data_IF_204657955564
#
_entry.id   IF_204657955564
#
_cell.length_a   1.000
_cell.length_b   1.000
_cell.length_c   1.000
_cell.angle_alpha   90.00
_cell.angle_beta   90.00
_cell.angle_gamma   90.00
#
_symmetry.space_group_name_H-M   'P 1'
#
loop_
_entity.id
_entity.type
_entity.pdbx_description
1 polymer ?
#
# COMPACT_ATOMS: atom_id res chain seq x y z
N UNK A 1 24.05 33.71 2.84
CA UNK A 1 24.68 32.31 2.53
C UNK A 1 24.71 31.43 3.21
N UNK A 2 24.39 31.33 4.23
CA UNK A 2 24.07 30.23 5.26
C UNK A 2 22.63 29.90 5.44
N UNK A 3 21.69 30.98 5.06
CA UNK A 3 20.40 31.07 4.75
C UNK A 3 19.82 30.42 3.50
N UNK A 4 21.07 30.53 2.46
CA UNK A 4 20.89 29.89 1.15
C UNK A 4 21.07 28.52 0.97
N UNK A 5 21.86 27.84 2.21
CA UNK A 5 22.55 26.66 1.73
C UNK A 5 21.34 25.80 2.87
N UNK A 6 21.10 26.36 4.03
CA UNK A 6 19.81 25.46 4.24
C UNK A 6 18.16 25.57 3.86
N UNK A 7 18.19 26.51 2.92
CA UNK A 7 16.82 26.53 2.15
C UNK A 7 16.79 25.40 1.03
N UNK A 8 18.21 24.98 0.00
CA UNK A 8 18.40 24.59 -0.37
C UNK A 8 18.48 22.52 -0.08
N UNK A 9 19.26 22.91 1.47
CA UNK A 9 19.12 21.78 2.16
C UNK A 9 17.61 21.03 2.02
N UNK A 10 16.94 21.77 2.80
CA UNK A 10 15.13 21.69 3.13
C UNK A 10 14.68 21.09 1.62
N UNK A 11 14.93 22.08 0.75
CA UNK A 11 13.77 22.10 -0.67
C UNK A 11 14.78 20.75 -0.86
N UNK A 12 15.66 20.29 -1.01
CA UNK A 12 16.61 18.64 -1.55
C UNK A 12 15.65 17.74 -0.79
N UNK A 13 15.58 18.07 0.59
CA UNK A 13 14.74 17.03 1.63
C UNK A 13 13.49 16.71 0.78
N UNK A 14 12.57 17.59 0.91
CA UNK A 14 11.43 18.06 0.78
C UNK A 14 10.96 17.25 -0.43
N UNK A 15 12.29 17.31 -1.50
CA UNK A 15 12.12 16.54 -2.84
C UNK A 15 12.23 15.04 -3.15
N UNK A 16 13.43 14.86 -2.47
CA UNK A 16 13.62 13.61 -1.63
C UNK A 16 12.60 12.80 -1.11
N UNK A 17 12.41 13.20 -0.11
CA UNK A 17 11.07 12.67 0.42
C UNK A 17 9.25 12.56 -0.50
N UNK A 18 9.12 13.54 -1.31
CA UNK A 18 8.11 13.48 -2.38
C UNK A 18 8.04 12.42 -3.40
N UNK A 19 9.39 12.21 -3.97
CA UNK A 19 9.97 11.55 -4.89
C UNK A 19 9.89 10.17 -3.97
N UNK A 20 10.44 9.60 -2.76
CA UNK A 20 10.04 8.33 -2.42
C UNK A 20 9.00 8.14 -2.05
N UNK A 21 7.63 8.72 -1.30
CA UNK A 21 6.54 8.85 -0.96
C UNK A 21 5.71 8.11 -2.44
N UNK A 22 5.82 9.40 -3.51
CA UNK A 22 5.82 9.01 -5.13
C UNK A 22 5.58 7.49 -5.42
N UNK A 23 7.00 6.95 -5.39
CA UNK A 23 7.47 5.75 -5.81
C UNK A 23 6.89 4.44 -4.62
N UNK A 24 6.86 4.55 -3.54
CA UNK A 24 6.17 3.66 -2.95
C UNK A 24 4.52 3.70 -3.11
N UNK A 25 3.89 5.41 -3.12
CA UNK A 25 2.70 5.16 -3.24
C UNK A 25 2.23 4.21 -4.90
N UNK A 26 3.16 4.23 -5.67
CA UNK A 26 2.64 3.98 -7.19
C UNK A 26 2.97 2.44 -7.37
N UNK A 27 4.22 1.76 -6.21
CA UNK A 27 4.77 0.49 -6.16
C UNK A 27 3.70 -0.14 -5.51
N UNK A 28 2.48 0.44 -4.16
CA UNK A 28 2.06 -0.41 -3.10
C UNK A 28 1.01 -1.13 -3.80
N UNK A 29 0.12 -1.17 -4.44
CA UNK A 29 -0.84 -2.35 -4.71
C UNK A 29 -0.01 -3.79 -5.62
N UNK A 30 1.11 -3.51 -6.09
CA UNK A 30 1.87 -4.61 -6.67
C UNK A 30 2.89 -5.61 -5.12
N UNK A 31 3.51 -4.12 -4.65
CA UNK A 31 3.98 -4.83 -3.27
C UNK A 31 3.04 -5.29 -2.47
N UNK A 32 1.69 -5.18 -2.13
CA UNK A 32 0.34 -5.61 -1.36
C UNK A 32 -0.06 -7.37 -2.12
N UNK A 33 0.64 -7.21 -3.70
CA UNK A 33 -0.06 -8.48 -4.71
C UNK A 33 0.89 -9.89 -3.97
N UNK A 34 2.51 -8.83 -3.79
CA UNK A 34 3.11 -10.24 -4.22
C UNK A 34 3.73 -10.36 -2.50
N UNK A 35 3.36 -9.47 -1.43
CA UNK A 35 4.77 -9.46 -0.33
C UNK A 35 3.67 -9.18 0.68
N UNK A 36 2.16 -8.86 0.68
CA UNK A 36 1.05 -8.98 1.35
C UNK A 36 1.28 -8.18 2.65
N UNK A 37 2.58 -7.52 2.66
CA UNK A 37 2.67 -6.52 4.12
C UNK A 37 3.14 -4.65 3.42
N UNK A 38 3.05 -4.00 4.32
CA UNK A 38 3.97 -2.54 3.95
C UNK A 38 5.16 -2.40 5.17
N UNK A 39 6.13 -2.21 4.29
CA UNK A 39 7.30 -1.55 5.31
C UNK A 39 6.63 -0.50 5.79
N UNK A 40 6.35 0.22 7.20
CA UNK A 40 6.18 1.48 7.43
C UNK A 40 7.01 2.55 7.21
N UNK A 41 8.15 2.14 7.97
CA UNK A 41 9.43 3.10 7.63
C UNK A 41 10.09 3.43 6.43
N UNK A 42 9.58 2.78 5.50
CA UNK A 42 10.46 2.57 4.47
C UNK A 42 10.35 4.28 3.33
N UNK A 43 9.50 5.03 3.71
CA UNK A 43 9.99 6.41 3.43
C UNK A 43 11.27 6.80 4.08
N UNK A 44 11.37 6.64 5.55
CA UNK A 44 12.58 7.15 6.08
C UNK A 44 13.60 6.46 5.73
N UNK A 45 13.58 4.77 5.70
CA UNK A 45 14.66 4.23 4.68
C UNK A 45 15.29 4.70 3.85
N UNK A 46 14.34 5.27 2.65
CA UNK A 46 14.64 5.39 1.65
C UNK A 46 15.83 7.01 1.24
N UNK A 47 14.92 7.90 2.40
CA UNK A 47 15.54 9.26 2.41
C UNK A 47 16.55 8.83 2.94
N UNK A 48 17.32 8.26 3.59
CA UNK A 48 18.70 7.91 4.26
C UNK A 48 19.37 6.92 2.86
N UNK A 49 18.88 5.96 2.53
CA UNK A 49 19.64 4.90 1.47
C UNK A 49 19.79 5.76 0.32
N UNK A 50 18.91 6.31 -0.31
CA UNK A 50 18.92 6.87 -1.46
C UNK A 50 19.80 7.86 -1.81
N UNK A 51 20.19 8.80 -1.33
CA UNK A 51 21.42 9.99 -1.74
C UNK A 51 22.50 8.66 -1.96
N UNK A 52 22.88 7.90 -1.03
CA UNK A 52 24.54 6.78 -1.19
C UNK A 52 24.40 5.87 -2.27
N UNK A 53 22.95 5.34 -2.90
CA UNK A 53 23.11 4.99 -3.97
C UNK A 53 24.10 5.09 -5.01
N UNK A 54 23.82 6.48 -5.47
CA UNK A 54 24.47 6.96 -6.64
C UNK A 54 26.45 7.08 -5.89
N UNK A 55 26.69 6.82 -5.07
CA UNK A 55 28.58 6.42 -4.50
C UNK A 55 28.46 4.89 -4.42
N UNK A 56 27.55 4.11 -3.94
CA UNK A 56 27.63 2.59 -4.19
C UNK A 56 27.61 2.32 -5.81
N UNK A 57 26.86 2.68 -6.59
CA UNK A 57 27.06 2.06 -8.41
C UNK A 57 28.18 2.67 -8.83
N UNK A 58 28.77 3.64 -8.26
CA UNK A 58 30.06 4.48 -9.24
C UNK A 58 31.21 3.54 -8.54
N UNK A 59 31.02 3.14 -7.24
CA UNK A 59 31.76 2.68 -6.33
C UNK A 59 32.20 1.19 -7.00
N UNK A 60 31.07 0.07 -7.46
CA UNK A 60 30.82 -1.09 -8.07
C UNK A 60 31.43 -1.09 -9.29
N UNK A 61 31.18 0.23 -9.90
CA UNK A 61 31.67 0.13 -11.31
C UNK A 61 33.19 0.54 -11.57
N UNK A 62 33.79 1.58 -10.34
CA UNK A 62 35.06 1.57 -10.28
C UNK A 62 35.94 0.31 -10.11
N UNK A 63 35.24 -0.58 -8.62
CA UNK A 63 36.06 -1.54 -8.27
C UNK A 63 36.66 -2.67 -9.57
N UNK A 64 35.52 -2.81 -10.71
CA UNK A 64 35.91 -3.48 -11.64
C UNK A 64 37.35 -3.09 -12.51
N UNK A 65 37.37 -2.29 -12.42
CA UNK A 65 39.09 -1.68 -12.69
C UNK A 65 40.13 -2.19 -11.77
N UNK A 66 41.34 -3.08 -12.12
CA UNK A 66 42.04 -3.77 -11.81
C UNK A 66 42.79 -2.61 -10.39
N UNK A 67 43.34 -2.36 -9.68
CA UNK A 67 44.02 -1.31 -8.84
C UNK A 67 43.21 -0.43 -7.75
N UNK A 68 41.77 -0.39 -7.88
CA UNK A 68 40.75 0.45 -7.97
C UNK A 68 40.01 -0.40 -6.64
N UNK A 69 40.34 -1.29 -6.36
CA UNK A 69 40.03 -2.13 -4.94
C UNK A 69 39.46 -1.48 -4.00
N UNK A 70 39.94 -0.64 -3.29
CA UNK A 70 39.49 0.29 -2.11
C UNK A 70 38.17 0.93 -2.45
N UNK A 71 37.65 1.44 -3.76
CA UNK A 71 35.99 1.66 -3.80
C UNK A 71 35.30 0.37 -3.49
N UNK A 72 35.66 -0.72 -3.59
CA UNK A 72 34.60 -1.85 -3.46
C UNK A 72 34.65 -1.86 -1.68
N UNK A 73 35.86 -1.37 -0.88
CA UNK A 73 35.68 -1.64 0.25
C UNK A 73 34.55 -0.71 0.88
N UNK A 74 34.89 0.85 0.45
CA UNK A 74 33.54 1.62 0.89
C UNK A 74 32.63 1.66 0.02
N UNK A 75 31.96 0.76 -0.47
CA UNK A 75 30.64 0.42 -1.37
C UNK A 75 30.62 -0.90 0.08
N UNK A 76 31.30 -1.69 0.32
CA UNK A 76 31.15 -2.47 1.51
C UNK A 76 30.40 -2.00 3.02
N UNK A 77 31.40 -1.68 3.26
CA UNK A 77 30.85 -0.28 4.44
C UNK A 77 29.51 0.35 4.45
N UNK A 78 29.37 1.06 3.47
CA UNK A 78 27.97 1.46 2.75
C UNK A 78 26.99 0.54 2.76
N UNK A 79 27.04 -0.86 2.32
CA UNK A 79 26.16 -1.76 2.25
C UNK A 79 25.86 -1.91 4.03
N UNK A 80 27.35 -2.21 4.54
CA UNK A 80 26.62 -3.20 6.04
C UNK A 80 26.01 -2.01 6.92
N UNK A 81 26.48 -0.41 6.36
CA UNK A 81 25.48 0.46 7.35
C UNK A 81 24.09 0.25 7.28
N UNK A 82 23.70 0.21 5.66
CA UNK A 82 22.41 -0.27 4.76
C UNK A 82 21.68 -1.18 5.73
N UNK A 83 22.32 -2.35 5.76
CA UNK A 83 22.08 -3.51 6.52
C UNK A 83 21.82 -3.30 8.04
N UNK A 84 22.47 -2.78 8.89
CA UNK A 84 22.70 -2.30 9.71
C UNK A 84 21.15 -1.47 10.38
N UNK A 85 21.50 -0.18 9.03
CA UNK A 85 19.61 0.40 9.76
C UNK A 85 18.26 0.00 9.74
N UNK A 86 18.44 -1.43 8.34
CA UNK A 86 17.58 -2.21 8.04
C UNK A 86 17.01 -2.70 9.15
N UNK A 87 18.05 -3.70 9.86
CA UNK A 87 17.79 -4.08 11.07
C UNK A 87 16.99 -3.62 12.09
N UNK A 88 17.43 -2.18 12.23
CA UNK A 88 17.47 -1.65 13.46
C UNK A 88 15.79 -1.06 13.26
N UNK A 89 15.52 -0.64 11.84
CA UNK A 89 14.16 0.03 11.56
C UNK A 89 13.32 -1.57 11.66
N UNK A 90 13.26 -2.39 11.31
CA UNK A 90 12.91 -3.65 11.63
C UNK A 90 12.51 -4.08 12.91
N UNK A 91 13.24 -3.83 13.48
CA UNK A 91 12.73 -4.34 15.18
C UNK A 91 11.71 -2.99 15.71
N UNK A 92 11.24 -2.15 15.62
CA UNK A 92 10.69 -1.51 15.83
C UNK A 92 9.26 -1.63 15.92
N UNK A 93 8.08 -1.65 16.96
CA UNK A 93 6.93 -1.39 16.77
C UNK A 93 6.04 -1.20 15.78
N UNK A 94 5.81 -1.98 15.20
CA UNK A 94 4.68 -1.64 14.13
C UNK A 94 5.70 -1.22 12.70
N UNK A 95 7.20 -1.96 12.64
CA UNK A 95 7.43 -1.83 11.44
C UNK A 95 7.09 -2.43 9.90
N UNK A 96 6.40 -3.10 10.38
CA UNK A 96 5.74 -4.25 9.20
C UNK A 96 4.01 -4.20 9.54
N UNK A 97 3.59 -3.72 8.62
CA UNK A 97 2.48 -3.96 8.72
C UNK A 97 1.58 -4.95 7.96
N UNK A 98 1.07 -6.23 7.97
CA UNK A 98 0.37 -7.54 7.28
C UNK A 98 -0.64 -6.58 7.02
N UNK A 99 -1.26 -6.36 5.87
CA UNK A 99 -2.49 -6.46 5.39
C UNK A 99 -3.27 -6.91 4.45
N UNK A 100 -2.57 -8.16 3.92
CA UNK A 100 -3.30 -9.32 3.17
C UNK A 100 -3.06 -8.83 1.61
N UNK A 101 -3.53 -9.49 0.77
CA UNK A 101 -3.57 -9.60 -0.82
C UNK A 101 -4.79 -8.93 -1.11
N UNK A 102 -4.85 -7.75 -1.73
CA UNK A 102 -5.60 -6.74 -2.09
C UNK A 102 -6.59 -7.40 -3.51
N UNK A 103 -8.02 -7.56 -3.01
CA UNK A 103 -8.64 -7.99 -4.65
C UNK A 103 -8.30 -7.07 -5.90
N UNK A 104 -8.69 -7.75 -7.31
CA UNK A 104 -8.63 -7.33 -8.20
C UNK A 104 -9.05 -5.77 -8.55
N UNK A 105 -10.03 -5.94 -7.92
CA UNK A 105 -11.03 -4.69 -7.82
C UNK A 105 -10.32 -3.81 -7.61
N UNK A 106 -9.61 -3.54 -5.86
CA UNK A 106 -9.40 -2.81 -5.19
C UNK A 106 -7.91 -2.03 -5.89
N UNK A 107 -7.09 -2.93 -6.43
CA UNK A 107 -5.99 -2.26 -7.26
C UNK A 107 -6.70 -1.60 -8.20
N UNK A 108 -7.68 -1.90 -9.24
CA UNK A 108 -8.34 -1.07 -10.39
C UNK A 108 -8.44 0.69 -9.91
N UNK A 109 -9.66 0.28 -8.68
CA UNK A 109 -10.07 1.67 -8.02
C UNK A 109 -8.94 2.17 -7.79
N UNK A 110 -7.78 1.76 -6.92
CA UNK A 110 -6.89 2.35 -6.68
C UNK A 110 -5.99 3.31 -7.47
N UNK A 111 -5.49 2.50 -9.02
CA UNK A 111 -4.74 3.22 -9.64
C UNK A 111 -5.82 4.21 -11.35
N UNK A 112 -6.92 4.17 -10.75
CA UNK A 112 -8.04 4.86 -11.18
C UNK A 112 -7.82 6.47 -10.66
N UNK A 113 -8.30 5.81 -9.36
CA UNK A 113 -8.29 7.32 -8.23
C UNK A 113 -6.91 7.79 -8.25
N UNK A 114 -5.53 7.00 -8.61
CA UNK A 114 -4.29 7.82 -8.40
C UNK A 114 -4.13 8.95 -9.50
N UNK A 115 -4.64 7.83 -10.84
CA UNK A 115 -4.68 8.73 -12.40
C UNK A 115 -5.48 10.12 -12.32
N UNK A 116 -6.82 10.07 -11.55
CA UNK A 116 -7.31 10.80 -11.37
C UNK A 116 -7.01 12.27 -10.64
N UNK A 117 -6.47 12.01 -9.44
CA UNK A 117 -5.33 13.26 -8.92
C UNK A 117 -4.39 13.45 -9.41
N UNK A 118 -3.52 12.84 -10.28
CA UNK A 118 -2.11 13.05 -11.00
C UNK A 118 -2.87 13.95 -12.02
N UNK A 119 -4.16 14.05 -13.09
CA UNK A 119 -4.50 14.46 -13.89
C UNK A 119 -4.74 15.77 -13.44
N UNK A 120 -6.10 15.65 -12.47
CA UNK A 120 -6.76 17.39 -11.91
C UNK A 120 -5.06 17.81 -11.24
N UNK A 121 -3.94 17.35 -10.95
CA UNK A 121 -3.17 18.21 -10.55
C UNK A 121 -2.61 19.28 -11.39
N UNK A 122 -2.22 18.39 -13.02
CA UNK A 122 -1.49 18.97 -14.31
C UNK A 122 -2.97 19.88 -14.68
N UNK A 123 -4.15 20.13 -14.50
CA UNK A 123 -4.90 21.25 -15.07
C UNK A 123 -4.77 21.82 -14.03
N UNK A 124 -4.66 21.72 -12.84
CA UNK A 124 -4.73 22.94 -11.88
C UNK A 124 -3.69 23.53 -12.15
N UNK A 125 -2.40 23.23 -12.41
CA UNK A 125 -1.32 23.82 -12.30
C UNK A 125 -0.97 24.41 -13.82
N UNK A 126 -1.76 23.79 -14.88
CA UNK A 126 -1.71 24.49 -16.21
C UNK A 126 -2.21 25.96 -16.13
N UNK A 127 -3.79 25.75 -15.26
CA UNK A 127 -4.93 26.99 -15.39
C UNK A 127 -4.36 27.93 -14.47
N UNK A 128 -3.54 27.43 -13.27
CA UNK A 128 -2.67 28.68 -12.76
C UNK A 128 -1.56 29.10 -13.40
N UNK A 129 -1.17 28.54 -14.26
CA UNK A 129 0.25 29.52 -14.98
C UNK A 129 -0.73 30.36 -16.19
N UNK A 130 -1.79 29.68 -16.77
CA UNK A 130 -2.79 30.37 -17.37
C UNK A 130 -3.05 31.89 -17.02
N UNK A 131 -3.95 31.26 -15.50
CA UNK A 131 -4.41 32.77 -14.83
C UNK A 131 -3.28 34.34 -14.62
N UNK A 132 -1.98 33.39 -14.31
CA UNK A 132 -0.89 34.04 -13.90
C UNK A 132 -0.38 35.16 -14.92
N UNK A 133 -0.29 34.56 -16.34
CA UNK A 133 -0.04 34.67 -17.48
C UNK A 133 -1.29 36.17 -18.21
N UNK A 134 -2.77 35.75 -17.89
CA UNK A 134 -3.81 36.26 -18.32
C UNK A 134 -3.69 37.90 -16.97
N UNK A 135 -3.05 37.90 -15.94
CA UNK A 135 -2.73 38.74 -14.99
C UNK A 135 -2.10 39.42 -15.52
N UNK A 136 -0.65 39.26 -15.72
CA UNK A 136 0.63 39.91 -16.45
C UNK A 136 0.31 40.50 -17.59
N UNK A 137 -0.60 40.31 -18.33
CA UNK A 137 -0.96 40.59 -19.77
C UNK A 137 -1.58 41.71 -19.42
N UNK A 138 -3.19 41.38 -18.42
CA UNK A 138 -3.87 42.98 -18.45
C UNK A 138 -2.52 43.81 -17.30
N UNK A 139 -2.21 43.73 -16.75
CA UNK A 139 -1.35 44.62 -16.29
C UNK A 139 0.08 45.71 -17.32
N UNK A 140 0.84 45.14 -17.63
CA UNK A 140 1.06 45.22 -19.21
C UNK A 140 0.43 46.37 -20.29
N UNK A 141 -0.72 45.84 -20.36
CA UNK A 141 -1.97 46.56 -21.03
C UNK A 141 -2.22 47.99 -20.74
N UNK A 142 -2.39 47.72 -19.36
CA UNK A 142 -2.67 49.14 -18.55
C UNK A 142 -1.23 50.40 -18.65
N UNK A 143 -0.47 49.46 -18.74
CA UNK A 143 0.76 50.36 -18.75
C UNK A 143 0.90 51.43 -20.30
N UNK A 144 0.62 50.70 -21.28
CA UNK A 144 0.38 50.95 -22.73
C UNK A 144 -0.61 51.69 -22.91
N UNK A 145 -1.59 51.16 -22.39
CA UNK A 145 -3.07 52.92 -22.33
C UNK A 145 -2.33 54.12 -22.14
N UNK A 146 -2.08 54.09 -20.74
CA UNK A 146 -1.82 55.40 -20.04
C UNK A 146 -0.43 56.06 -21.21
N UNK A 147 -0.04 55.30 -21.82
CA UNK A 147 1.24 55.68 -22.43
C UNK A 147 0.79 56.25 -23.73
N UNK A 148 -0.09 55.63 -24.30
CA UNK A 148 -0.74 55.90 -26.11
C UNK A 148 -1.70 57.10 -25.62
N UNK A 149 -2.32 57.16 -24.28
CA UNK A 149 -3.41 58.14 -23.96
C UNK A 149 -2.59 59.83 -23.67
N UNK A 150 -1.41 59.39 -23.38
CA UNK A 150 -0.64 60.89 -22.90
C UNK A 150 -0.37 60.93 -24.87
N UNK A 151 0.29 59.79 -25.17
CA UNK A 151 0.50 60.43 -26.41
C UNK A 151 -0.29 60.87 -27.52
N UNK A 152 -1.58 60.65 -27.77
CA UNK A 152 -2.30 61.15 -28.09
C UNK A 152 -3.08 62.42 -27.55
N UNK A 153 -2.98 62.29 -26.33
CA UNK A 153 -3.15 63.88 -25.48
C UNK A 153 -2.13 65.02 -26.27
N UNK A 154 -0.60 64.60 -26.76
CA UNK A 154 0.52 65.37 -27.15
C UNK A 154 0.23 65.32 -28.47
N UNK A 155 -0.54 64.70 -29.20
CA UNK A 155 -0.84 64.65 -30.60
C UNK A 155 -2.22 65.27 -30.87
N UNK A 156 -3.14 65.45 -30.15
CA UNK A 156 -4.10 66.55 -30.14
C UNK A 156 -3.89 67.77 -30.09
N UNK A 157 -2.70 68.09 -29.03
CA UNK A 157 -2.02 69.59 -28.66
C UNK A 157 -1.48 70.24 -29.73
N UNK A 158 -1.11 69.48 -30.85
CA UNK A 158 0.15 69.77 -31.92
C UNK A 158 -0.21 69.53 -33.39
N UNK A 159 -2.25 69.63 -33.41
CA UNK A 159 -2.62 69.22 -34.95
C UNK A 159 -3.96 69.85 -34.94
N UNK A 160 -3.95 70.95 -35.42
CA UNK A 160 -4.95 71.60 -35.94
C UNK A 160 -4.74 71.34 -37.22
N UNK A 161 -5.45 70.81 -37.99
CA UNK A 161 -5.29 70.98 -39.67
C UNK A 161 -5.09 69.75 -40.22
N UNK A 162 -6.14 69.05 -41.03
CA UNK A 162 -6.64 68.29 -41.87
C UNK A 162 -8.02 67.78 -42.08
N UNK A 163 -8.80 68.44 -42.62
CA UNK A 163 -10.41 68.36 -43.23
C UNK A 163 -10.17 67.49 -44.44
N UNK A 164 -10.58 66.19 -44.39
CA UNK A 164 -11.29 65.60 -45.54
C UNK A 164 -10.84 64.35 -46.35
N UNK A 165 -11.42 63.32 -45.83
CA UNK A 165 -11.83 62.07 -46.90
C UNK A 165 -12.36 60.43 -46.10
N UNK A 166 -13.12 60.26 -46.15
CA UNK A 166 -13.20 58.53 -46.01
C UNK A 166 -14.63 58.05 -45.65
N UNK A 167 -15.77 58.58 -45.98
CA UNK A 167 -17.13 58.00 -46.14
C UNK A 167 -17.56 57.37 -47.13
N UNK A 168 -16.90 56.60 -46.92
CA UNK A 168 -17.53 54.94 -48.49
C UNK A 168 -16.99 53.67 -48.13
N UNK A 169 -16.92 53.17 -46.91
CA UNK A 169 -16.62 51.43 -46.97
C UNK A 169 -17.00 51.05 -45.86
N UNK A 170 -18.12 51.22 -44.93
CA UNK A 170 -18.34 50.32 -44.02
C UNK A 170 -19.84 49.66 -43.82
N UNK A 171 -20.71 50.22 -45.05
CA UNK A 171 -21.88 49.81 -45.38
C UNK A 171 -21.89 47.99 -46.11
N UNK A 172 -21.00 47.94 -46.65
CA UNK A 172 -20.49 46.30 -47.46
C UNK A 172 -20.23 45.12 -46.38
N UNK A 173 -19.94 44.77 -45.06
CA UNK A 173 -19.38 44.40 -44.39
C UNK A 173 -20.46 43.51 -43.07
N UNK A 174 -21.91 44.18 -43.03
CA UNK A 174 -22.57 43.61 -42.23
C UNK A 174 -23.59 42.96 -42.80
N UNK A 175 -23.57 42.41 -44.14
CA UNK A 175 -24.78 41.38 -44.66
C UNK A 175 -24.25 40.17 -44.82
N UNK A 176 -22.69 39.84 -44.61
CA UNK A 176 -22.66 38.34 -44.53
C UNK A 176 -22.43 37.36 -43.32
N UNK A 177 -22.84 38.00 -42.40
CA UNK A 177 -22.94 37.47 -40.58
C UNK A 177 -23.84 37.01 -40.28
N UNK A 178 -24.98 36.53 -41.36
CA UNK A 178 -26.21 36.14 -40.61
C UNK A 178 -26.75 34.30 -41.46
N UNK A 179 -26.30 33.65 -42.16
CA UNK A 179 -26.20 32.71 -42.41
C UNK A 179 -25.79 31.53 -41.55
N UNK A 180 -25.05 31.59 -40.96
CA UNK A 180 -24.14 30.66 -40.16
C UNK A 180 -24.86 29.80 -38.61
N UNK A 181 -25.86 31.00 -38.23
CA UNK A 181 -25.73 30.99 -37.19
C UNK A 181 -27.22 30.02 -36.43
N UNK A 182 -27.52 29.23 -37.11
CA UNK A 182 -28.52 27.64 -36.71
C UNK A 182 -27.75 26.66 -36.72
N UNK A 183 -26.67 26.13 -37.49
CA UNK A 183 -26.59 24.92 -36.93
C UNK A 183 -25.71 24.77 -36.11
N UNK A 184 -25.37 25.49 -35.01
CA UNK A 184 -24.51 25.84 -34.14
C UNK A 184 -25.15 25.60 -32.27
N UNK A 185 -26.59 25.69 -32.38
CA UNK A 185 -27.32 25.46 -31.08
C UNK A 185 -27.66 24.35 -30.52
N UNK A 186 -27.61 23.14 -31.38
CA UNK A 186 -27.70 22.07 -30.54
C UNK A 186 -26.72 21.29 -30.12
N UNK A 187 -25.29 21.31 -30.46
CA UNK A 187 -24.43 20.44 -29.63
C UNK A 187 -23.41 21.40 -28.89
N UNK A 188 -23.96 22.68 -28.49
CA UNK A 188 -23.26 23.79 -27.12
C UNK A 188 -23.91 23.43 -26.06
N UNK A 189 -25.12 23.05 -26.20
CA UNK A 189 -26.06 22.55 -24.80
C UNK A 189 -25.30 21.76 -23.52
N UNK A 190 -24.93 20.97 -24.42
CA UNK A 190 -23.95 19.54 -23.29
C UNK A 190 -22.82 20.44 -22.82
N UNK A 191 -21.90 21.06 -23.77
CA UNK A 191 -20.67 21.43 -23.96
C UNK A 191 -20.91 22.43 -22.82
N UNK A 192 -21.70 23.40 -22.77
CA UNK A 192 -22.24 24.14 -21.79
C UNK A 192 -22.34 24.02 -20.63
N UNK A 193 -23.38 22.76 -20.32
CA UNK A 193 -23.54 22.39 -19.09
C UNK A 193 -22.22 21.45 -18.40
N UNK A 194 -21.40 21.07 -18.88
CA UNK A 194 -20.16 20.22 -19.32
C UNK A 194 -18.95 21.18 -18.24
N UNK A 195 -19.10 22.62 -19.55
CA UNK A 195 -18.31 23.56 -19.04
C UNK A 195 -18.59 24.27 -17.95
N UNK A 196 -20.12 24.63 -17.61
CA UNK A 196 -20.14 25.45 -16.60
C UNK A 196 -20.05 24.58 -15.03
N UNK A 197 -20.58 23.07 -15.19
CA UNK A 197 -20.24 21.94 -14.29
C UNK A 197 -19.06 21.85 -14.11
N UNK A 198 -17.30 22.11 -14.97
CA UNK A 198 -16.72 22.43 -15.02
C UNK A 198 -15.83 23.49 -14.56
N UNK A 199 -16.69 24.83 -15.33
CA UNK A 199 -16.02 26.32 -14.36
C UNK A 199 -16.59 26.21 -12.69
N UNK A 200 -18.12 25.36 -12.14
CA UNK A 200 -18.31 25.28 -10.79
C UNK A 200 -17.27 24.73 -10.18
N UNK A 201 -16.94 23.41 -10.81
CA UNK A 201 -16.09 22.93 -9.96
C UNK A 201 -14.31 23.33 -9.91
N UNK A 202 -14.30 24.28 -11.15
CA UNK A 202 -12.63 24.52 -10.94
C UNK A 202 -12.69 26.38 -10.07
N UNK A 203 -14.03 26.84 -9.89
CA UNK A 203 -14.23 27.93 -9.24
C UNK A 203 -14.25 27.52 -7.80
N UNK A 204 -14.61 25.99 -7.08
CA UNK A 204 -14.50 25.40 -5.88
C UNK A 204 -12.72 24.85 -5.93
N UNK A 205 -12.53 24.89 -6.68
CA UNK A 205 -10.67 24.48 -6.72
C UNK A 205 -9.95 25.49 -6.49
N UNK A 206 -10.09 26.77 -6.99
CA UNK A 206 -9.60 28.15 -7.48
C UNK A 206 -9.83 28.81 -5.98
N UNK A 207 -10.79 28.66 -5.05
CA UNK A 207 -11.48 29.30 -4.26
C UNK A 207 -9.95 29.63 -2.59
N UNK A 208 -9.68 30.74 -3.03
CA UNK A 208 -8.57 31.49 -2.17
C UNK A 208 -7.41 30.71 -1.21
N UNK A 209 -7.28 29.35 -1.22
CA UNK A 209 -6.61 28.95 -0.81
C UNK A 209 -5.92 27.25 -1.18
N UNK A 210 -4.45 27.03 -2.14
CA UNK A 210 -4.60 26.05 -2.43
C UNK A 210 -4.00 25.12 -1.49
N UNK A 211 -4.49 24.97 0.01
CA UNK A 211 -4.82 24.34 1.15
C UNK A 211 -6.00 23.23 0.86
N UNK A 212 -7.49 24.21 0.63
CA UNK A 212 -7.93 23.51 0.58
C UNK A 212 -8.42 21.73 -0.81
N UNK A 213 -7.44 22.61 -1.91
CA UNK A 213 -7.33 21.20 -2.91
C UNK A 213 -6.32 20.27 -2.07
N UNK A 214 -5.26 20.36 -1.37
CA UNK A 214 -4.33 19.60 -0.65
C UNK A 214 -5.19 18.63 0.24
N UNK A 215 -5.82 19.74 0.87
CA UNK A 215 -6.88 18.38 1.72
C UNK A 215 -7.73 17.49 0.64
N UNK A 216 -8.54 18.18 -0.26
CA UNK A 216 -9.36 17.05 -1.06
C UNK A 216 -8.29 16.00 -1.37
N UNK A 217 -7.52 16.27 -2.07
CA UNK A 217 -6.37 15.40 -2.57
C UNK A 217 -5.47 14.07 -1.77
N UNK A 218 -5.28 14.67 -0.22
CA UNK A 218 -5.12 13.96 0.68
C UNK A 218 -6.42 12.92 1.21
N UNK A 219 -7.76 13.47 1.34
CA UNK A 219 -8.47 13.01 1.34
C UNK A 219 -8.83 11.64 0.42
N UNK A 220 -9.02 11.73 -0.52
CA UNK A 220 -8.93 11.01 -1.84
C UNK A 220 -7.84 9.58 -1.75
N UNK A 221 -6.21 10.91 -1.56
CA UNK A 221 -5.62 9.67 -1.15
C UNK A 221 -5.98 8.46 0.09
N UNK A 222 -5.97 8.93 1.15
CA UNK A 222 -6.26 8.49 2.54
C UNK A 222 -7.83 7.42 2.06
N UNK A 223 -8.73 7.47 1.11
CA UNK A 223 -9.75 7.11 0.72
C UNK A 223 -9.23 5.61 0.02
N UNK A 224 -8.32 5.86 -0.96
CA UNK A 224 -8.12 5.24 -1.75
C UNK A 224 -6.99 4.13 -1.39
N UNK A 225 -6.16 4.67 -0.48
CA UNK A 225 -5.59 3.79 0.49
C UNK A 225 -5.66 2.75 1.23
N UNK A 226 -6.79 3.50 2.29
CA UNK A 226 -8.20 2.98 3.11
C UNK A 226 -8.83 1.24 2.36
N UNK A 227 -9.63 1.93 1.11
CA UNK A 227 -9.67 0.98 0.36
C UNK A 227 -9.06 -0.08 -0.50
N UNK A 228 -7.43 -0.14 -0.67
CA UNK A 228 -6.79 -0.84 -1.16
C UNK A 228 -6.37 -1.94 0.29
N UNK A 229 -6.17 -1.02 1.35
CA UNK A 229 -5.72 -2.20 2.48
C UNK A 229 -7.06 -2.52 3.31
N UNK A 230 -8.26 -2.39 2.72
CA UNK A 230 -9.54 -2.85 3.34
C UNK A 230 -9.48 -4.16 3.51
N UNK A 231 -9.80 -5.05 4.69
CA UNK A 231 -10.25 -6.87 4.02
C UNK A 231 -11.75 -6.87 4.44
N UNK A 232 -11.74 -6.92 2.99
CA UNK A 232 -13.76 -6.90 2.70
C UNK A 232 -14.40 -8.30 2.55
N UNK A 233 -13.64 -9.32 2.74
CA UNK A 233 -13.54 -10.56 2.86
C UNK A 233 -13.69 -11.43 4.04
N UNK A 234 -14.54 -10.63 4.81
CA UNK A 234 -15.18 -11.30 6.36
C UNK A 234 -15.79 -12.33 6.19
N UNK A 235 -15.99 -13.79 5.31
CA UNK A 235 -16.86 -14.26 5.29
C UNK A 235 -15.98 -15.61 6.25
N UNK A 236 -16.65 -16.81 6.81
CA UNK A 236 -16.08 -17.92 7.33
C UNK A 236 -15.73 -18.73 5.84
N UNK A 237 -14.21 -19.21 6.30
CA UNK A 237 -13.73 -20.25 5.15
C UNK A 237 -13.07 -21.44 5.69
N UNK A 238 -13.11 -22.55 4.81
CA UNK A 238 -12.12 -23.42 5.31
C UNK A 238 -11.50 -23.43 4.30
N UNK A 239 -10.22 -24.23 4.23
CA UNK A 239 -9.13 -24.32 3.34
C UNK A 239 -7.96 -25.10 3.81
N UNK A 240 -7.94 -25.86 2.80
CA UNK A 240 -6.85 -27.10 2.49
C UNK A 240 -5.68 -26.53 2.15
N UNK A 241 -4.83 -26.37 2.96
CA UNK A 241 -2.97 -26.11 2.33
C UNK A 241 -2.88 -27.34 1.03
N UNK A 242 -2.01 -26.77 0.25
CA UNK A 242 -1.13 -27.87 -0.74
C UNK A 242 0.03 -28.13 -0.09
N UNK A 243 -0.18 -29.08 1.02
CA UNK A 243 1.08 -29.32 1.57
C UNK A 243 2.14 -30.78 0.67
N UNK A 244 1.11 -31.47 -0.21
CA UNK A 244 2.03 -32.44 -0.90
C UNK A 244 1.54 -33.60 0.12
N UNK A 245 2.30 -34.94 0.63
CA UNK A 245 1.73 -35.62 1.82
C UNK A 245 1.87 -35.29 2.58
N UNK A 246 0.70 -35.26 3.41
CA UNK A 246 0.50 -34.37 4.74
C UNK A 246 -0.72 -33.80 4.77
N UNK A 247 -0.66 -33.29 6.14
CA UNK A 247 -2.30 -32.55 6.33
C UNK A 247 -2.35 -30.96 7.12
N UNK A 248 -3.04 -29.70 6.41
CA UNK A 248 -2.82 -28.64 6.66
C UNK A 248 -4.54 -27.57 6.47
N UNK A 249 -5.10 -27.39 7.50
CA UNK A 249 -6.27 -27.07 6.93
C UNK A 249 -6.23 -25.82 8.22
N UNK A 250 -6.61 -24.44 7.40
CA UNK A 250 -7.25 -23.34 8.10
C UNK A 250 -8.34 -23.00 8.09
N UNK A 251 -9.23 -22.63 9.37
CA UNK A 251 -10.34 -22.38 9.57
C UNK A 251 -10.58 -21.09 9.72
N UNK A 252 -11.17 -20.08 8.73
CA UNK A 252 -10.97 -18.59 8.74
C UNK A 252 -12.40 -18.48 9.36
N UNK A 253 -12.48 -16.87 10.73
CA UNK A 253 -13.65 -17.06 10.69
C UNK A 253 -14.11 -15.34 10.39
N UNK A 254 -15.24 -14.77 10.78
CA UNK A 254 -14.60 -12.75 10.97
C UNK A 254 -14.25 -12.78 11.93
N UNK A 255 -13.33 -13.59 12.65
CA UNK A 255 -13.15 -12.70 13.88
C UNK A 255 -11.51 -13.28 14.30
N UNK A 256 -11.43 -14.52 13.72
CA UNK A 256 -10.04 -14.99 14.10
C UNK A 256 -9.92 -16.46 13.12
N UNK A 257 -8.47 -17.07 12.99
CA UNK A 257 -8.44 -18.16 12.52
C UNK A 257 -7.98 -19.48 13.26
N UNK A 258 -7.59 -20.40 12.94
CA UNK A 258 -7.61 -21.96 13.06
C UNK A 258 -6.92 -22.72 12.49
N UNK A 259 -5.85 -23.49 13.15
CA UNK A 259 -4.93 -24.33 12.19
C UNK A 259 -5.22 -25.64 12.65
N UNK A 260 -6.12 -26.57 11.68
CA UNK A 260 -5.61 -28.09 12.09
C UNK A 260 -4.83 -28.72 11.28
N UNK A 261 -3.29 -29.48 12.28
CA UNK A 261 -2.56 -29.86 11.54
C UNK A 261 -1.65 -28.89 10.35
N UNK A 262 -0.28 -28.93 10.22
CA UNK A 262 0.52 -28.39 9.01
C UNK A 262 1.71 -29.29 8.85
N UNK A 263 1.66 -30.36 7.93
CA UNK A 263 2.59 -30.88 7.58
C UNK A 263 3.21 -31.84 6.55
N UNK A 264 4.16 -32.45 6.14
CA UNK A 264 4.26 -33.00 4.88
C UNK A 264 5.48 -33.70 4.88
N UNK A 265 5.46 -34.71 4.41
CA UNK A 265 6.77 -35.85 4.31
C UNK A 265 7.60 -35.72 2.87
N UNK A 266 6.61 -35.08 1.89
CA UNK A 266 7.18 -34.49 0.65
C UNK A 266 7.58 -33.45 0.26
N UNK A 267 7.39 -32.39 1.11
CA UNK A 267 7.69 -30.67 0.77
C UNK A 267 8.52 -30.41 2.32
N UNK A 268 9.29 -29.84 1.57
CA UNK A 268 10.80 -28.89 3.09
C UNK A 268 10.07 -28.14 3.37
N UNK A 269 10.54 -27.80 4.64
CA UNK A 269 9.82 -26.10 4.70
C UNK A 269 8.65 -25.56 4.44
N UNK A 270 7.71 -26.20 5.11
CA UNK A 270 5.66 -26.03 4.83
C UNK A 270 5.60 -24.59 5.76
N UNK A 271 6.13 -24.68 7.15
CA UNK A 271 5.87 -23.31 7.50
C UNK A 271 6.14 -22.11 6.88
N UNK A 272 7.38 -22.32 6.28
CA UNK A 272 7.89 -20.92 5.77
C UNK A 272 7.66 -20.72 4.14
N UNK A 273 7.35 -21.66 3.47
CA UNK A 273 6.85 -21.64 2.24
C UNK A 273 5.37 -21.76 1.38
N UNK A 274 4.73 -22.48 2.36
CA UNK A 274 3.11 -22.56 2.48
C UNK A 274 2.18 -21.94 3.20
N UNK A 275 2.76 -21.93 4.52
CA UNK A 275 1.62 -21.66 5.87
C UNK A 275 1.95 -19.87 5.86
N UNK A 276 2.77 -19.37 5.72
CA UNK A 276 3.33 -17.98 6.27
C UNK A 276 3.30 -17.48 4.63
N UNK A 277 2.84 -17.64 3.87
CA UNK A 277 2.09 -17.11 2.49
C UNK A 277 0.93 -16.99 2.61
N UNK A 278 0.22 -18.00 2.69
CA UNK A 278 -0.82 -18.14 3.28
C UNK A 278 -1.51 -17.04 3.86
N UNK A 279 -1.00 -17.60 5.86
CA UNK A 279 -1.31 -16.58 6.42
C UNK A 279 -1.08 -14.90 6.21
N UNK A 280 -0.24 -14.34 5.28
CA UNK A 280 -0.09 -13.23 5.13
C UNK A 280 -1.05 -12.98 4.07
N UNK A 281 -1.14 -13.67 3.00
CA UNK A 281 -2.12 -13.26 1.67
C UNK A 281 -3.56 -13.42 2.92
N UNK A 282 -3.91 -13.62 3.48
CA UNK A 282 -5.11 -13.15 4.09
C UNK A 282 -5.31 -12.47 5.08
N UNK A 283 -4.55 -11.72 5.56
CA UNK A 283 -3.75 -10.82 6.73
C UNK A 283 -3.88 -11.11 7.81
N UNK A 284 -3.39 -12.39 8.21
CA UNK A 284 -3.70 -13.28 9.84
C UNK A 284 -2.49 -13.39 10.18
N UNK A 285 -2.35 -12.23 11.47
CA UNK A 285 -1.10 -12.38 11.75
C UNK A 285 -1.07 -12.68 13.32
N UNK A 286 -2.00 -13.37 14.05
CA UNK A 286 -2.68 -14.66 15.26
C UNK A 286 -3.45 -15.36 14.77
N UNK A 287 -3.17 -16.66 15.16
CA UNK A 287 -3.84 -18.42 15.14
C UNK A 287 -4.21 -17.91 16.34
N UNK A 288 -6.31 -18.30 16.75
CA UNK A 288 -6.45 -18.32 18.08
C UNK A 288 -6.51 -19.67 18.76
N UNK A 289 -6.11 -20.67 17.61
CA UNK A 289 -6.24 -22.15 18.15
C UNK A 289 -4.96 -23.01 16.86
N UNK A 290 -4.39 -23.65 17.37
CA UNK A 290 -3.14 -24.85 16.73
C UNK A 290 -3.84 -25.81 17.08
N UNK A 291 -4.29 -26.86 16.46
CA UNK A 291 -4.51 -28.24 16.31
C UNK A 291 -3.49 -28.99 16.33
N UNK A 292 -3.10 -30.11 16.54
CA UNK A 292 -2.18 -30.90 16.07
C UNK A 292 -2.74 -32.16 16.33
N UNK A 293 -3.34 -32.86 15.51
CA UNK A 293 -4.03 -34.22 15.66
C UNK A 293 -2.84 -35.38 16.10
N UNK A 294 -2.05 -35.69 15.65
CA UNK A 294 -0.93 -36.47 16.06
C UNK A 294 0.54 -36.25 15.76
N UNK A 295 1.45 -37.01 16.47
CA UNK A 295 2.72 -36.27 16.13
C UNK A 295 3.44 -36.87 15.23
N UNK A 296 3.66 -37.02 14.03
CA UNK A 296 4.04 -37.80 12.59
C UNK A 296 4.04 -36.31 12.11
N UNK A 297 5.05 -36.24 11.37
CA UNK A 297 6.41 -35.33 10.74
C UNK A 297 4.80 -34.53 9.48
N UNK A 298 4.28 -35.38 8.91
CA UNK A 298 3.41 -34.97 8.08
C UNK A 298 2.08 -34.13 8.58
N UNK A 299 1.93 -33.86 9.97
CA UNK A 299 0.57 -33.50 10.57
C UNK A 299 1.59 -31.69 11.78
N UNK A 300 2.67 -32.07 11.67
CA UNK A 300 3.33 -31.13 12.65
C UNK A 300 4.74 -30.81 12.15
N UNK A 301 5.41 -30.56 11.42
CA UNK A 301 7.14 -30.26 10.76
C UNK A 301 6.76 -28.26 10.71
N UNK A 302 5.26 -28.14 10.06
CA UNK A 302 5.11 -26.82 9.78
C UNK A 302 4.61 -26.05 10.49
N UNK A 303 3.83 -26.28 11.97
CA UNK A 303 3.36 -26.27 13.37
C UNK A 303 4.99 -25.89 13.89
N UNK A 304 6.00 -26.78 13.70
CA UNK A 304 7.38 -26.57 14.46
C UNK A 304 7.64 -25.47 13.96
N UNK A 305 7.42 -25.31 12.88
CA UNK A 305 8.35 -23.92 12.16
C UNK A 305 7.79 -22.83 12.42
N UNK A 306 6.29 -22.91 12.32
CA UNK A 306 5.95 -21.59 13.12
C UNK A 306 5.99 -21.17 14.53
N UNK A 307 5.92 -22.14 15.34
CA UNK A 307 6.73 -21.97 17.10
C UNK A 307 7.94 -21.43 16.56
N UNK A 308 9.23 -22.46 16.04
CA UNK A 308 10.19 -21.40 16.17
C UNK A 308 10.42 -20.23 15.56
N UNK A 309 10.04 -19.78 14.54
CA UNK A 309 9.81 -18.49 13.61
C UNK A 309 8.62 -17.03 13.41
N UNK A 310 7.73 -17.94 14.02
CA UNK A 310 6.37 -16.85 14.35
C UNK A 310 6.56 -15.32 14.73
N UNK A 311 7.58 -15.44 15.45
CA UNK A 311 7.67 -13.69 15.95
C UNK A 311 8.63 -13.05 15.11
N UNK A 312 9.65 -13.65 13.78
CA UNK A 312 10.35 -13.06 12.84
C UNK A 312 9.61 -12.94 12.20
N UNK A 313 8.39 -13.78 11.73
CA UNK A 313 7.37 -13.70 10.30
C UNK A 313 6.20 -12.89 11.37
N UNK A 314 6.05 -12.31 12.20
CA UNK A 314 4.72 -11.76 12.51
C UNK A 314 3.62 -12.27 12.83
N UNK A 315 3.97 -13.62 12.88
CA UNK A 315 2.46 -14.36 12.99
C UNK A 315 2.52 -14.96 14.78
N UNK A 316 1.30 -14.95 15.02
CA UNK A 316 1.34 -15.19 16.93
C UNK A 316 0.31 -16.43 16.99
N UNK A 317 0.66 -17.70 17.61
CA UNK A 317 -0.38 -18.35 18.15
C UNK A 317 -0.78 -18.21 19.90
N UNK A 318 -2.13 -17.69 19.66
CA UNK A 318 -2.74 -18.09 21.13
C UNK A 318 -2.63 -19.08 21.65
N UNK A 319 -2.64 -19.95 21.48
CA UNK A 319 -3.39 -21.19 22.26
C UNK A 319 -3.03 -22.37 21.46
N UNK A 320 -2.22 -23.36 21.49
CA UNK A 320 -2.15 -24.87 21.15
C UNK A 320 -2.65 -26.07 21.88
N UNK A 321 -3.39 -26.69 20.60
CA UNK A 321 -4.23 -27.82 21.51
C UNK A 321 -3.58 -29.36 21.02
N UNK A 322 -3.23 -29.99 21.99
CA UNK A 322 -3.05 -31.38 21.57
C UNK A 322 -4.22 -32.68 22.18
N UNK A 323 -4.28 -33.86 21.75
CA UNK A 323 -4.90 -35.03 22.10
C UNK A 323 -4.84 -34.85 23.82
N UNK A 324 -5.69 -35.33 24.27
CA UNK A 324 -5.42 -35.60 25.96
C UNK A 324 -5.37 -37.57 25.98
N UNK A 325 -4.51 -37.78 25.36
CA UNK A 325 -3.52 -39.31 25.84
C UNK A 325 -2.43 -39.05 27.22
N UNK A 326 -2.49 -40.09 27.59
CA UNK A 326 -1.79 -40.57 28.83
C UNK A 326 -0.36 -39.13 28.85
N UNK A 327 0.20 -38.61 30.04
CA UNK A 327 1.30 -37.70 30.21
C UNK A 327 2.30 -38.71 29.50
N UNK A 328 2.67 -39.67 29.81
CA UNK A 328 3.55 -40.94 29.50
C UNK A 328 3.77 -40.09 27.86
N UNK A 329 2.60 -40.90 27.07
CA UNK A 329 2.73 -41.29 25.82
C UNK A 329 2.44 -39.64 25.54
N UNK A 330 2.11 -38.60 25.57
CA UNK A 330 2.42 -37.26 25.40
C UNK A 330 3.89 -36.55 25.38
N UNK A 331 4.14 -36.71 26.28
CA UNK A 331 5.50 -36.16 26.81
C UNK A 331 6.47 -37.14 25.72
N UNK A 332 6.52 -38.11 25.49
CA UNK A 332 7.70 -39.04 24.39
C UNK A 332 7.09 -38.53 22.84
N UNK A 333 6.12 -38.69 22.60
CA UNK A 333 5.26 -38.28 21.15
C UNK A 333 4.88 -36.91 20.73
N UNK A 334 4.68 -35.81 21.86
CA UNK A 334 5.21 -34.44 21.56
C UNK A 334 6.13 -33.75 22.14
N UNK A 335 7.32 -34.06 22.23
CA UNK A 335 8.21 -33.18 23.16
C UNK A 335 8.85 -32.41 22.72
N UNK A 336 9.20 -32.38 21.05
CA UNK A 336 9.56 -31.41 20.50
C UNK A 336 8.34 -30.14 20.35
N UNK A 337 7.33 -30.37 19.97
CA UNK A 337 6.37 -29.39 19.86
C UNK A 337 6.16 -28.39 21.06
N UNK A 338 6.24 -29.39 22.36
CA UNK A 338 5.76 -29.25 23.70
C UNK A 338 7.26 -28.32 24.15
N UNK A 339 8.69 -28.29 23.76
CA UNK A 339 9.65 -27.47 23.89
C UNK A 339 9.34 -26.29 22.94
N UNK A 340 9.42 -26.54 21.82
CA UNK A 340 8.86 -25.24 20.83
C UNK A 340 7.86 -24.23 21.17
N UNK A 341 6.62 -25.03 22.34
CA UNK A 341 5.92 -23.79 22.65
C UNK A 341 5.99 -23.34 23.55
N UNK A 342 6.75 -23.95 24.72
CA UNK A 342 7.31 -23.06 25.84
C UNK A 342 8.10 -22.33 25.67
N UNK A 343 9.31 -22.11 24.60
CA UNK A 343 9.86 -21.14 24.14
C UNK A 343 9.34 -20.67 23.44
N UNK A 344 8.18 -20.66 22.40
CA UNK A 344 7.64 -19.62 22.02
C UNK A 344 6.43 -18.50 23.13
N UNK A 345 6.58 -19.42 24.36
CA UNK A 345 5.84 -18.76 25.05
C UNK A 345 4.27 -19.29 24.84
N UNK A 346 3.56 -20.11 24.20
CA UNK A 346 2.36 -20.62 23.46
C UNK A 346 2.10 -21.57 25.00
N UNK A 347 0.96 -21.09 25.08
CA UNK A 347 0.34 -22.16 26.40
C UNK A 347 -0.77 -23.32 25.93
N UNK A 348 -0.23 -24.48 26.18
CA UNK A 348 -1.06 -25.44 25.61
C UNK A 348 -1.90 -26.05 26.39
N UNK A 349 -3.12 -26.90 25.87
CA UNK A 349 -4.36 -27.15 26.37
C UNK A 349 -4.61 -28.68 25.51
N UNK A 350 -4.88 -29.69 26.17
CA UNK A 350 -5.30 -31.07 26.20
C UNK A 350 -7.13 -30.95 25.59
N UNK A 351 -7.15 -31.64 25.12
CA UNK A 351 -8.86 -31.56 24.77
C UNK A 351 -9.49 -32.97 24.03
N UNK A 352 -10.49 -33.45 24.27
CA UNK A 352 -11.00 -35.13 24.42
C UNK A 352 -12.06 -34.67 23.96
N UNK A 353 -12.62 -35.54 23.73
CA UNK A 353 -14.01 -36.12 23.13
C UNK A 353 -15.08 -35.39 23.99
N UNK A 354 -15.87 -34.62 23.66
CA UNK A 354 -17.15 -34.11 24.62
C UNK A 354 -16.36 -31.99 24.63
N UNK A 355 -15.29 -31.88 24.49
CA UNK A 355 -14.89 -30.71 24.87
C UNK A 355 -15.90 -29.76 23.79
N UNK A 356 -15.69 -28.72 23.92
CA UNK A 356 -16.09 -27.32 23.01
C UNK A 356 -15.27 -26.13 23.30
N UNK A 357 -14.62 -25.79 22.10
CA UNK A 357 -14.55 -24.21 21.80
C UNK A 357 -15.58 -23.84 21.10
N UNK A 358 -15.72 -22.73 21.42
CA UNK A 358 -16.76 -21.19 21.28
C UNK A 358 -16.31 -19.98 20.71
N UNK A 359 -16.41 -19.59 19.71
CA UNK A 359 -15.74 -18.20 19.26
C UNK A 359 -17.40 -18.01 18.64
N UNK A 360 -17.98 -16.37 18.77
CA UNK A 360 -18.81 -16.20 18.07
C UNK A 360 -19.41 -16.09 16.84
N UNK A 361 -18.49 -17.22 15.93
CA UNK A 361 -19.10 -17.81 14.48
C UNK A 361 -18.79 -19.29 14.61
N UNK A 362 -18.03 -19.60 15.25
CA UNK A 362 -17.29 -20.93 15.68
C UNK A 362 -17.48 -22.04 16.61
N UNK A 363 -18.26 -23.68 16.51
CA UNK A 363 -18.31 -24.26 17.14
C UNK A 363 -17.66 -25.05 16.88
N UNK A 364 -16.58 -25.73 17.79
CA UNK A 364 -15.96 -26.56 17.59
C UNK A 364 -16.11 -27.79 18.74
N UNK A 365 -16.44 -29.16 18.36
CA UNK A 365 -16.84 -29.93 19.26
C UNK A 365 -15.64 -30.95 18.99
N UNK A 366 -14.96 -31.52 19.81
CA UNK A 366 -13.75 -32.67 19.93
C UNK A 366 -15.11 -34.11 19.91
N UNK A 367 -14.50 -34.63 19.12
CA UNK A 367 -15.34 -36.10 18.63
C UNK A 367 -14.40 -37.01 19.24
N UNK A 368 -13.31 -37.10 19.35
CA UNK A 368 -12.15 -38.22 19.83
C UNK A 368 -10.66 -37.45 19.87
N UNK A 369 -10.21 -38.01 20.62
CA UNK A 369 -9.73 -39.12 21.31
C UNK A 369 -11.00 -39.03 22.92
N UNK A 370 -11.13 -40.04 23.36
CA UNK A 370 -11.47 -39.93 24.53
C UNK A 370 -9.91 -39.77 25.76
N UNK A 371 -10.82 -39.69 26.73
CA UNK A 371 -9.74 -39.53 27.89
C UNK A 371 -8.89 -40.38 28.20
N UNK A 372 -7.84 -40.56 28.63
CA UNK A 372 -6.63 -41.00 28.65
C UNK A 372 -6.69 -42.48 28.10
N UNK A 373 -7.06 -42.42 26.60
CA UNK A 373 -6.75 -42.92 25.38
C UNK A 373 -5.39 -43.84 25.50
N UNK A 374 -5.40 -45.18 25.31
CA UNK A 374 -4.46 -45.80 25.06
C UNK A 374 -4.33 -46.45 23.98
N UNK A 375 -3.49 -45.96 22.86
CA UNK A 375 -3.63 -46.86 21.83
C UNK A 375 -2.54 -47.15 21.06
N UNK A 376 -2.15 -48.57 20.46
CA UNK A 376 -1.01 -49.06 19.80
C UNK A 376 -0.41 -47.97 18.79
N UNK A 377 -1.38 -47.33 18.30
CA UNK A 377 -0.71 -46.45 17.03
C UNK A 377 -1.43 -45.02 16.81
N UNK A 378 -0.12 -44.14 16.71
CA UNK A 378 -0.13 -42.76 17.32
C UNK A 378 -1.67 -42.14 16.05
N UNK A 379 -1.30 -42.64 14.65
CA UNK A 379 -3.21 -41.89 13.99
C UNK A 379 -4.29 -42.14 15.09
N UNK A 380 -4.29 -43.33 15.90
CA UNK A 380 -5.74 -43.59 16.59
C UNK A 380 -5.89 -43.04 17.32
N UNK A 381 -5.61 -41.89 18.01
CA UNK A 381 -5.39 -41.12 18.87
C UNK A 381 -6.05 -39.66 17.75
N UNK A 382 -6.14 -39.22 16.77
CA UNK A 382 -5.83 -38.07 15.68
C UNK A 382 -7.17 -37.45 16.22
N UNK A 383 -6.90 -36.12 16.78
CA UNK A 383 -7.85 -35.34 16.89
C UNK A 383 -9.54 -35.13 15.92
N UNK A 384 -10.41 -35.70 15.95
CA UNK A 384 -11.60 -35.18 15.26
C UNK A 384 -12.73 -34.15 15.97
N UNK A 385 -12.83 -33.53 15.31
CA UNK A 385 -13.76 -32.30 15.01
C UNK A 385 -15.03 -32.32 14.40
N UNK A 386 -16.13 -32.04 14.83
CA UNK A 386 -17.29 -31.12 14.32
C UNK A 386 -17.14 -29.82 14.48
N UNK A 387 -16.95 -29.47 12.85
CA UNK A 387 -17.33 -27.76 12.73
C UNK A 387 -18.28 -27.30 12.28
N UNK A 388 -18.94 -26.12 13.30
CA UNK A 388 -20.03 -25.68 12.90
C UNK A 388 -19.56 -24.03 12.83
N UNK A 389 -19.94 -23.29 11.40
CA UNK A 389 -19.10 -21.75 10.87
C UNK A 389 -20.29 -20.83 10.54
#
# INVERSE_FOLDING_TARGET
VVYERLWRMVSALKSGFAASAGVILFTLPIQLWFFYEIPVYSVLLNLLVLPFMSVVMAGGILSLIPGLGIAGTVDCLILWWYEWICERFGELPGAVWCVGRPAKWQMVVYYSGLFVLIIGRNYAEKWKRQRLYAAYVAENNHGDGHRTERERQRRETRGVDDSGRGRKRESNRKKMQHSDRYSEICTTRWRHVLANFWYTWQGVMTYRNGVMCRIVAAMILVLIVGLLTGNFDRGSRVTFLDVGQGDGIVVETGQGAYLFDCGSTSRRKIGEYVLKPYLKSRGIQSLRGVFVSHPDEDHMNGILELLENGGEWGITVEQMFLPAITEAERREAFEKLLVAAEYAGVPVSYIKCGDEIRDSRLRLRCLHPEENTTLADANAYSECFYVEV
#
